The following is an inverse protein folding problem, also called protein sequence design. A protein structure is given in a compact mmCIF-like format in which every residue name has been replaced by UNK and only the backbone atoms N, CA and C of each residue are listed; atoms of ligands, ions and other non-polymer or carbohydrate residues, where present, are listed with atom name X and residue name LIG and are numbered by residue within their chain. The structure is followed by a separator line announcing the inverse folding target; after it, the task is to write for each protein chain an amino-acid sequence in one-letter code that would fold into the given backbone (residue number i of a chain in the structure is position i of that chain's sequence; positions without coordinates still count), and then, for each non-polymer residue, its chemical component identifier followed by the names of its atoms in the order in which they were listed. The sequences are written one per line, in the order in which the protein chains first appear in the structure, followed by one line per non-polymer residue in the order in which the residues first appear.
data_IF_445698842108
#
_entry.id   IF_445698842108
#
_cell.length_a   1.000
_cell.length_b   1.000
_cell.length_c   1.000
_cell.angle_alpha   90.00
_cell.angle_beta   90.00
_cell.angle_gamma   90.00
#
_symmetry.space_group_name_H-M   'P 1'
#
loop_
_entity.id
_entity.type
_entity.pdbx_description
1 polymer ?
#
# COMPACT_ATOMS: atom_id res chain seq x y z
N UNK A 1 -3.40 11.01 -11.97
CA UNK A 1 -3.16 10.42 -11.09
C UNK A 1 -2.39 8.85 -10.52
N UNK A 2 -1.77 9.59 -9.83
CA UNK A 2 -0.66 7.90 -9.80
C UNK A 2 -0.62 7.89 -8.33
N UNK A 3 -1.33 6.40 -8.07
CA UNK A 3 -1.41 5.34 -6.77
C UNK A 3 -0.30 4.56 -6.76
N UNK A 4 0.51 5.03 -6.00
CA UNK A 4 1.31 3.80 -5.29
C UNK A 4 1.55 2.83 -3.95
N UNK A 5 1.61 1.69 -4.65
CA UNK A 5 1.33 0.77 -3.68
C UNK A 5 2.67 -0.17 -3.64
N UNK A 6 3.26 -0.53 -2.23
CA UNK A 6 4.11 -0.98 -2.01
C UNK A 6 3.88 -1.49 -0.20
N UNK A 7 4.64 -2.44 -0.07
CA UNK A 7 4.89 -3.06 1.28
C UNK A 7 5.68 -2.36 2.10
N UNK A 8 5.30 -1.89 3.49
CA UNK A 8 5.97 -1.02 4.48
C UNK A 8 6.23 -2.36 5.66
N UNK A 9 7.25 -1.37 6.60
CA UNK A 9 7.60 -2.20 8.03
C UNK A 9 6.99 -0.96 8.91
N UNK A 10 6.22 -1.74 9.96
CA UNK A 10 5.79 -0.96 11.01
C UNK A 10 6.15 -1.37 12.37
N UNK A 11 5.30 -1.15 13.72
CA UNK A 11 5.94 -1.42 14.99
C UNK A 11 4.33 -2.72 14.70
N UNK A 12 5.13 -3.59 16.11
CA UNK A 12 4.08 -4.55 16.18
C UNK A 12 2.53 -4.75 16.25
N UNK A 13 2.43 -3.89 16.50
CA UNK A 13 0.96 -3.14 16.59
C UNK A 13 0.22 -3.13 15.54
N UNK A 14 1.15 -2.72 14.54
CA UNK A 14 0.07 -2.07 13.12
C UNK A 14 1.09 -3.60 11.97
N UNK A 15 1.60 -4.41 12.54
CA UNK A 15 1.65 -5.32 11.50
C UNK A 15 0.36 -6.10 10.75
N UNK A 16 0.04 -5.84 9.81
CA UNK A 16 -1.08 -6.15 9.12
C UNK A 16 -1.78 -5.33 8.75
N UNK A 17 -1.91 -4.03 9.08
CA UNK A 17 -2.49 -2.87 8.79
C UNK A 17 -2.19 -2.34 7.16
N UNK A 18 -3.54 -1.61 6.93
CA UNK A 18 -2.96 -1.14 5.02
C UNK A 18 -3.18 0.56 5.80
N UNK A 19 -2.33 1.14 5.20
CA UNK A 19 -2.20 2.96 5.28
C UNK A 19 -2.65 4.08 3.65
N UNK A 20 -3.20 4.91 4.02
CA UNK A 20 -3.63 5.94 2.78
C UNK A 20 -3.07 6.57 3.11
N UNK A 21 -2.40 7.52 2.06
CA UNK A 21 -2.15 8.82 2.54
C UNK A 21 -2.20 9.92 1.32
N UNK A 22 -2.08 11.12 1.66
CA UNK A 22 -2.03 11.71 0.23
C UNK A 22 -0.31 12.30 0.34
N UNK A 23 0.33 12.03 -1.33
CA UNK A 23 1.80 12.64 -1.25
C UNK A 23 2.55 11.08 -1.51
N UNK A 24 3.64 11.41 -2.25
CA UNK A 24 4.43 10.60 -2.87
C UNK A 24 5.14 9.77 -1.94
N UNK A 25 5.14 8.48 -2.38
CA UNK A 25 5.96 7.61 -1.38
C UNK A 25 7.08 6.98 -1.99
N UNK A 26 8.52 6.98 -1.02
CA UNK A 26 9.53 6.65 -1.12
C UNK A 26 9.98 5.01 -1.88
N UNK A 27 10.19 4.45 -2.63
CA UNK A 27 10.01 2.82 -2.22
C UNK A 27 11.23 2.76 -1.96
N UNK A 28 11.34 1.52 -1.49
CA UNK A 28 12.33 0.43 -1.29
C UNK A 28 13.02 1.25 0.40
N UNK A 29 12.59 2.39 1.05
CA UNK A 29 13.13 2.52 2.62
C UNK A 29 13.54 1.45 2.92
N UNK A 30 12.37 0.57 3.32
CA UNK A 30 12.06 -1.18 4.09
C UNK A 30 13.75 -1.57 3.48
N UNK A 31 14.33 -1.41 2.40
CA UNK A 31 15.54 -2.39 2.18
C UNK A 31 16.74 -1.61 1.84
N UNK A 32 17.00 -0.14 1.99
CA UNK A 32 17.42 1.04 2.17
C UNK A 32 18.28 1.07 1.00
N UNK A 33 17.51 0.64 0.00
CA UNK A 33 17.64 1.38 -1.47
C UNK A 33 16.93 3.37 -1.60
N UNK A 34 17.56 3.76 -2.11
CA UNK A 34 17.68 5.33 -1.95
C UNK A 34 16.94 5.71 -3.40
N UNK A 35 15.61 5.06 -3.72
CA UNK A 35 14.75 5.20 -5.25
C UNK A 35 13.82 6.82 -5.20
N UNK A 36 13.69 7.26 -6.09
CA UNK A 36 12.82 8.70 -6.67
C UNK A 36 11.35 8.33 -5.82
N UNK A 37 10.97 9.49 -5.00
CA UNK A 37 9.33 9.46 -4.81
C UNK A 37 8.70 9.13 -5.85
N UNK A 38 7.28 8.57 -6.07
CA UNK A 38 6.75 7.87 -6.90
C UNK A 38 5.04 8.13 -6.00
N UNK A 39 4.16 9.13 -7.00
CA UNK A 39 2.61 9.10 -6.77
C UNK A 39 2.06 10.11 -6.27
N UNK A 40 0.83 10.21 -6.47
CA UNK A 40 0.16 11.34 -5.59
C UNK A 40 -0.82 10.93 -4.33
N UNK A 41 -1.00 9.79 -4.13
CA UNK A 41 -1.78 8.91 -3.33
C UNK A 41 -1.05 8.00 -2.82
N UNK A 42 -0.80 7.45 -2.22
CA UNK A 42 0.36 6.27 -1.57
C UNK A 42 -0.73 5.02 -0.31
N UNK A 43 -0.49 3.53 -1.13
CA UNK A 43 -1.43 2.92 0.02
C UNK A 43 0.10 1.70 0.46
N UNK A 44 0.15 1.44 1.40
CA UNK A 44 0.98 0.69 2.25
C UNK A 44 0.39 -0.19 2.78
N UNK A 45 0.80 -1.57 2.87
CA UNK A 45 0.72 -2.70 3.67
C UNK A 45 1.70 -3.21 4.56
N UNK A 46 1.63 -3.37 6.01
CA UNK A 46 2.84 -3.25 6.77
C UNK A 46 2.77 -4.78 7.12
N UNK A 47 3.75 -5.67 6.71
CA UNK A 47 3.95 -6.66 6.61
C UNK A 47 5.03 -7.12 7.92
N UNK A 48 5.85 -6.37 8.45
CA UNK A 48 6.94 -6.80 9.07
C UNK A 48 7.33 -5.97 9.88
N UNK A 49 8.15 -6.13 11.01
CA UNK A 49 8.46 -4.96 12.11
C UNK A 49 9.70 -3.98 11.33
N UNK A 50 10.01 -2.66 12.09
CA UNK A 50 10.52 -2.06 11.60
C UNK A 50 11.95 -2.30 12.43
N UNK A 51 13.32 -1.49 12.05
CA UNK A 51 14.43 -1.59 13.13
C UNK A 51 15.61 -2.63 13.02
N UNK A 52 15.36 -4.18 12.30
CA UNK A 52 16.08 -4.95 11.77
C UNK A 52 16.50 -5.23 11.02
N UNK A 53 17.58 -5.53 10.69
CA UNK A 53 18.47 -5.73 9.37
C UNK A 53 17.52 -5.68 8.36
N UNK A 54 17.50 -4.85 7.27
CA UNK A 54 16.88 -5.37 5.97
C UNK A 54 16.19 -6.99 5.73
N UNK A 55 17.29 -7.32 5.25
CA UNK A 55 17.36 -8.82 4.24
C UNK A 55 17.00 -9.79 5.30
N UNK A 56 17.14 -9.51 7.11
CA UNK A 56 16.57 -10.33 7.42
C UNK A 56 14.79 -10.28 7.51
N UNK A 57 14.46 -8.96 7.70
CA UNK A 57 12.80 -8.63 7.75
C UNK A 57 12.24 -8.93 6.06
N UNK A 58 13.17 -9.32 5.16
CA UNK A 58 12.09 -9.66 3.79
C UNK A 58 12.36 -11.19 4.22
N UNK A 59 13.26 -12.16 4.34
CA UNK A 59 13.28 -13.27 4.93
C UNK A 59 12.76 -14.10 5.77
N UNK A 60 11.94 -13.34 6.82
CA UNK A 60 10.74 -13.59 7.74
C UNK A 60 10.04 -12.99 7.27
N UNK A 61 9.33 -12.32 6.39
CA UNK A 61 8.11 -11.87 6.31
C UNK A 61 7.09 -13.04 5.52
N UNK A 62 5.81 -13.54 6.04
CA UNK A 62 4.74 -14.32 5.69
C UNK A 62 4.51 -14.14 4.45
N UNK A 63 4.25 -14.75 3.75
CA UNK A 63 4.04 -14.80 2.50
C UNK A 63 2.07 -14.49 2.36
N UNK A 64 1.53 -15.23 3.04
CA UNK A 64 0.13 -15.51 3.33
C UNK A 64 -0.56 -14.14 3.86
N UNK A 65 0.80 -13.13 4.80
CA UNK A 65 0.41 -11.89 5.15
C UNK A 65 0.06 -10.95 4.14
N UNK A 66 1.30 -11.10 3.32
CA UNK A 66 1.45 -9.93 1.91
C UNK A 66 -0.02 -10.39 0.79
N UNK A 67 -0.07 -11.59 0.81
CA UNK A 67 -1.14 -11.83 0.17
C UNK A 67 -2.50 -11.64 0.38
N UNK A 68 -2.75 -11.78 1.38
CA UNK A 68 -4.33 -10.97 1.77
C UNK A 68 -4.31 -9.66 1.84
N UNK A 69 -3.10 -8.62 2.23
CA UNK A 69 -3.11 -7.04 2.14
C UNK A 69 -3.30 -7.23 0.81
N UNK A 70 -2.25 -7.66 -0.15
CA UNK A 70 -2.58 -7.22 -1.68
C UNK A 70 -4.43 -7.35 -1.72
N UNK A 71 -4.99 -8.55 -1.73
CA UNK A 71 -6.58 -8.68 -1.95
C UNK A 71 -7.03 -8.09 -1.28
N UNK A 72 -7.12 -7.40 0.00
CA UNK A 72 -7.65 -6.79 0.30
C UNK A 72 -7.81 -4.89 -0.46
N UNK A 73 -6.50 -4.39 -0.60
CA UNK A 73 -5.92 -3.54 -1.17
C UNK A 73 -7.13 -3.34 -2.92
N UNK A 74 -6.52 -4.26 -3.12
CA UNK A 74 -7.10 -4.40 -4.82
C UNK A 74 -8.89 -4.42 -4.74
N UNK A 75 -9.11 -5.26 -3.48
CA UNK A 75 -10.88 -5.48 -3.32
C UNK A 75 -11.49 -3.82 -3.04
N UNK A 76 -10.86 -3.16 -2.10
CA UNK A 76 -10.82 -1.75 -1.54
C UNK A 76 -10.82 -0.93 -2.83
N UNK A 77 -9.80 -1.15 -4.22
CA UNK A 77 -9.66 0.00 -4.67
C UNK A 77 -10.54 -0.54 -6.05
N UNK A 78 -11.15 -1.87 -6.52
CA UNK A 78 -11.96 -2.18 -7.33
C UNK A 78 -13.40 -1.59 -6.86
N UNK A 79 -13.59 -1.41 -5.79
CA UNK A 79 -15.06 -1.03 -5.20
C UNK A 79 -14.90 0.78 -4.99
N UNK A 80 -13.94 1.25 -5.12
CA UNK A 80 -13.90 2.78 -5.05
C UNK A 80 -13.92 3.41 -6.65
N UNK A 81 -13.02 2.23 -7.16
CA UNK A 81 -13.34 2.92 -8.95
C UNK A 81 -14.74 2.69 -9.43
N UNK A 82 -15.35 1.70 -9.52
CA UNK A 82 -16.73 1.11 -9.74
C UNK A 82 -17.43 2.55 -9.23
N UNK A 83 -17.78 2.65 -7.68
CA UNK A 83 -18.27 3.99 -7.17
C UNK A 83 -17.98 5.06 -7.79
N UNK A 84 -16.77 5.50 -8.62
CA UNK A 84 -16.41 6.86 -8.26
C UNK A 84 -17.04 6.99 -10.05
N UNK A 85 -17.15 5.82 -11.05
CA UNK A 85 -17.59 5.10 -12.35
C UNK A 85 -19.48 5.56 -12.33
N UNK A 86 -19.71 4.81 -11.02
CA UNK A 86 -21.52 5.54 -11.07
C UNK A 86 -21.36 6.52 -10.79
N UNK A 87 -21.36 7.49 -10.16
CA UNK A 87 -21.34 8.93 -9.87
C UNK A 87 -21.00 9.59 -11.03
N UNK A 88 -19.76 9.46 -11.62
CA UNK A 88 -19.72 10.04 -12.58
C UNK A 88 -20.93 10.09 -14.57
N UNK A 89 -21.48 8.77 -14.20
CA UNK A 89 -22.87 8.19 -15.00
C UNK A 89 -23.66 9.11 -14.43
N UNK A 90 -24.12 9.34 -13.13
CA UNK A 90 -25.19 9.52 -12.64
C UNK A 90 -25.31 11.39 -13.15
N UNK A 91 -24.02 12.03 -12.84
CA UNK A 91 -23.90 13.30 -12.87
C UNK A 91 -24.16 14.07 -14.87
N UNK A 92 -23.39 12.89 -15.78
CA UNK A 92 -23.50 13.09 -17.19
C UNK A 92 -25.15 12.58 -17.43
N UNK A 93 -25.99 11.72 -16.51
CA UNK A 93 -27.34 12.10 -16.92
C UNK A 93 -28.14 13.14 -16.55
N UNK A 94 -27.91 13.91 -15.42
CA UNK A 94 -28.44 15.37 -15.12
C UNK A 94 -28.03 16.35 -16.24
#
# INVERSE_FOLDING_TARGET
LIIAIDASLGVVEHVGYITLGEGALCPGVGVDKNLPEVGDIFITGIVNLSGFGSQMLLQTTHLNLVMQLADFISLGLFRCLMHSQFRSSLKCAE
#
